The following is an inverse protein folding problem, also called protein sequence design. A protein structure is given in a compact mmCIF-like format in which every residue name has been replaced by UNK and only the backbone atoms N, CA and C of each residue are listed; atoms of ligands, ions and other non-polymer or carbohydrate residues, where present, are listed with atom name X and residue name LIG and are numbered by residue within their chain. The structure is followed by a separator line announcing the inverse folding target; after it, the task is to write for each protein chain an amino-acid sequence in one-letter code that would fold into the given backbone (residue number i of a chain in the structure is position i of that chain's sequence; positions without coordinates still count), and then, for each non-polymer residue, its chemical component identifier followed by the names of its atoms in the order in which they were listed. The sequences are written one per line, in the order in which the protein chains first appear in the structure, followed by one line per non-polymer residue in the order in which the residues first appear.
data_IF_188111236780
#
_entry.id   IF_188111236780
#
_cell.length_a   1.000
_cell.length_b   1.000
_cell.length_c   1.000
_cell.angle_alpha   90.00
_cell.angle_beta   90.00
_cell.angle_gamma   90.00
#
_symmetry.space_group_name_H-M   'P 1'
#
loop_
_entity.id
_entity.type
_entity.pdbx_description
1 polymer ?
#
# COMPACT_ATOMS: atom_id res chain seq x y z
N UNK A 1 6.10 14.02 -0.44
CA UNK A 1 4.83 13.03 -0.55
C UNK A 1 4.53 11.94 0.32
N UNK A 2 3.82 11.63 1.34
CA UNK A 2 3.62 11.08 2.33
C UNK A 2 3.95 9.28 2.18
N UNK A 3 3.14 9.07 1.07
CA UNK A 3 3.56 7.88 0.53
C UNK A 3 5.04 7.58 0.22
N UNK A 4 5.79 8.57 -0.48
CA UNK A 4 7.18 8.30 -1.00
C UNK A 4 7.83 8.21 0.24
N UNK A 5 7.81 9.14 1.10
CA UNK A 5 8.82 9.15 2.88
C UNK A 5 8.29 7.26 3.20
N UNK A 6 7.18 6.70 3.09
CA UNK A 6 7.03 5.52 3.31
C UNK A 6 7.57 4.71 2.84
N UNK A 7 7.97 4.85 2.01
CA UNK A 7 8.73 3.79 0.92
C UNK A 7 9.95 3.93 0.81
N UNK A 8 10.32 5.08 1.18
CA UNK A 8 11.75 5.63 1.62
C UNK A 8 12.62 5.22 3.05
N UNK A 9 11.74 4.90 4.02
CA UNK A 9 12.04 4.80 5.55
C UNK A 9 11.82 2.92 5.94
N UNK A 10 11.06 1.90 5.14
CA UNK A 10 10.60 0.92 5.04
C UNK A 10 11.63 0.24 5.07
N UNK A 11 12.63 -0.30 4.48
CA UNK A 11 13.64 -1.04 4.16
C UNK A 11 15.17 -0.38 5.20
N UNK A 12 15.40 0.75 5.32
CA UNK A 12 16.10 1.14 6.60
C UNK A 12 15.50 0.77 7.98
N UNK A 13 14.26 0.75 8.34
CA UNK A 13 12.98 0.38 9.53
C UNK A 13 13.33 -0.77 10.01
N UNK A 14 13.16 -1.89 8.50
CA UNK A 14 13.08 -3.18 8.94
C UNK A 14 14.52 -3.88 8.99
N UNK A 15 15.82 -2.78 8.46
CA UNK A 15 17.12 -3.55 9.02
C UNK A 15 17.49 -3.09 10.40
N UNK A 16 16.74 -2.23 11.01
CA UNK A 16 16.98 -1.65 12.67
C UNK A 16 16.14 -2.49 13.66
N UNK A 17 14.46 -2.71 13.06
CA UNK A 17 13.79 -3.58 14.03
C UNK A 17 13.71 -5.49 13.70
N UNK A 18 14.57 -5.65 12.85
CA UNK A 18 14.49 -7.11 12.46
C UNK A 18 14.96 -7.88 13.70
N UNK A 19 16.32 -7.35 14.06
CA UNK A 19 17.17 -7.45 15.06
C UNK A 19 16.39 -7.61 16.83
N UNK A 20 14.88 -7.49 16.73
CA UNK A 20 13.91 -7.65 17.64
C UNK A 20 12.94 -8.69 17.21
N UNK A 21 12.99 -8.95 16.16
CA UNK A 21 12.13 -9.72 15.54
C UNK A 21 10.54 -9.18 14.83
N UNK A 22 10.83 -7.91 14.75
CA UNK A 22 9.84 -7.27 13.80
C UNK A 22 10.12 -6.56 12.90
N UNK A 23 9.73 -7.11 11.41
CA UNK A 23 9.62 -7.13 10.26
C UNK A 23 8.44 -5.45 9.73
N UNK A 24 9.22 -4.60 8.86
CA UNK A 24 8.79 -3.99 8.01
C UNK A 24 8.45 -3.63 6.72
N UNK A 25 7.28 -3.84 6.67
CA UNK A 25 6.61 -4.41 5.23
C UNK A 25 6.08 -3.41 4.43
N UNK A 26 5.96 -2.67 3.19
CA UNK A 26 5.17 -2.27 2.56
C UNK A 26 3.94 -2.49 1.64
N UNK A 27 2.68 -2.74 2.01
CA UNK A 27 1.84 -2.89 1.74
C UNK A 27 0.52 -1.69 1.01
N UNK A 28 0.38 -1.53 -0.63
CA UNK A 28 -0.52 -0.62 -1.42
C UNK A 28 -1.70 -1.17 -1.57
N UNK A 29 -3.04 -0.73 -1.12
CA UNK A 29 -4.31 -1.27 -0.86
C UNK A 29 -5.33 -0.63 -2.83
N UNK A 30 -4.26 -0.57 -3.48
CA UNK A 30 -4.58 0.06 -4.73
C UNK A 30 -6.03 1.38 -4.36
N UNK A 31 -6.47 1.39 -5.46
CA UNK A 31 -7.88 2.48 -5.65
C UNK A 31 -9.02 2.09 -5.32
N UNK A 32 -8.98 2.06 -3.84
CA UNK A 32 -10.66 1.51 -3.05
C UNK A 32 -11.59 2.78 -3.52
N UNK A 33 -12.61 2.68 -3.61
CA UNK A 33 -13.78 3.27 -3.28
C UNK A 33 -13.86 4.26 -2.12
N UNK A 34 -12.88 4.63 -1.19
CA UNK A 34 -13.09 4.60 0.28
C UNK A 34 -13.84 6.30 0.16
N UNK A 35 -14.92 6.49 0.14
CA UNK A 35 -15.57 7.47 1.13
C UNK A 35 -14.58 8.88 0.59
N UNK A 36 -14.10 8.65 -0.44
CA UNK A 36 -12.69 10.09 -0.90
C UNK A 36 -13.61 11.52 -1.09
N UNK A 37 -14.61 11.35 -1.61
CA UNK A 37 -15.30 12.49 -1.74
C UNK A 37 -16.68 12.71 -0.81
N UNK A 38 -16.62 11.87 0.43
CA UNK A 38 -17.62 11.83 1.54
C UNK A 38 -17.71 13.25 1.90
N UNK A 39 -16.26 13.95 2.02
CA UNK A 39 -16.50 15.49 2.39
C UNK A 39 -16.93 16.45 1.39
N UNK A 40 -17.47 16.20 0.30
CA UNK A 40 -18.46 16.56 -1.02
C UNK A 40 -19.70 16.50 -0.64
N UNK A 41 -19.85 15.49 -0.17
CA UNK A 41 -21.66 15.14 0.11
C UNK A 41 -22.47 15.01 -1.52
N UNK A 42 -21.35 14.73 -2.01
CA UNK A 42 -22.17 14.51 -3.37
C UNK A 42 -22.09 13.17 -3.65
N UNK A 43 -23.66 12.21 -3.37
CA UNK A 43 -23.73 10.90 -3.83
C UNK A 43 -23.70 10.47 -5.13
N UNK A 44 -24.30 11.68 -6.37
CA UNK A 44 -24.17 11.41 -7.81
C UNK A 44 -22.20 11.07 -8.20
N UNK A 45 -21.53 11.54 -7.23
CA UNK A 45 -20.20 12.26 -8.23
C UNK A 45 -19.32 10.68 -7.94
N UNK A 46 -19.75 9.96 -6.14
CA UNK A 46 -18.95 8.79 -5.77
C UNK A 46 -19.82 7.66 -6.65
N UNK A 47 -20.90 7.74 -7.13
CA UNK A 47 -21.34 6.75 -8.19
C UNK A 47 -20.78 6.96 -9.15
N UNK A 48 -20.49 7.82 -10.32
CA UNK A 48 -19.47 7.90 -11.56
C UNK A 48 -18.33 7.64 -10.91
N UNK A 49 -17.79 7.97 -9.90
CA UNK A 49 -15.86 7.39 -9.87
C UNK A 49 -16.45 6.11 -9.33
N UNK A 50 -17.00 4.81 -8.70
CA UNK A 50 -17.33 4.15 -8.74
C UNK A 50 -17.19 3.45 -10.01
N UNK A 51 -18.34 3.60 -10.72
CA UNK A 51 -18.77 3.57 -12.42
C UNK A 51 -17.41 3.38 -13.04
N UNK A 52 -16.49 4.92 -13.06
CA UNK A 52 -14.83 4.75 -13.55
C UNK A 52 -14.21 3.49 -13.03
N UNK A 53 -14.17 3.71 -12.11
CA UNK A 53 -13.51 2.26 -11.53
C UNK A 53 -13.66 1.41 -12.08
N UNK A 54 -15.33 0.77 -12.10
CA UNK A 54 -15.53 -0.50 -12.26
C UNK A 54 -15.18 -0.61 -13.89
N UNK A 55 -15.26 -0.12 -14.67
CA UNK A 55 -15.09 0.12 -16.01
C UNK A 55 -13.37 -0.51 -15.92
N UNK A 56 -12.71 0.59 -15.39
CA UNK A 56 -10.81 0.37 -15.33
C UNK A 56 -10.47 -1.15 -15.08
N UNK A 57 -11.38 -1.47 -13.90
CA UNK A 57 -11.30 -3.09 -13.66
C UNK A 57 -11.39 -3.90 -14.89
N UNK A 58 -12.52 -3.44 -15.16
CA UNK A 58 -13.19 -4.48 -16.96
C UNK A 58 -12.03 -4.60 -17.98
N UNK A 59 -11.42 -3.07 -18.12
CA UNK A 59 -10.33 -3.11 -19.15
C UNK A 59 -8.65 -4.25 -19.09
N UNK A 60 -9.35 -4.64 -17.30
CA UNK A 60 -8.24 -5.10 -17.15
C UNK A 60 -6.95 -4.30 -15.96
N UNK A 61 -6.99 -3.40 -15.59
CA UNK A 61 -6.11 -2.60 -14.52
C UNK A 61 -6.45 -3.46 -12.83
N UNK A 62 -5.69 -4.07 -13.09
CA UNK A 62 -5.35 -4.87 -11.45
C UNK A 62 -5.88 -4.27 -9.92
N UNK A 63 -4.83 -2.96 -10.44
CA UNK A 63 -4.75 -1.75 -8.88
C UNK A 63 -6.45 -1.00 -8.80
N UNK A 64 -7.55 -1.08 -9.42
CA UNK A 64 -8.95 -1.05 -8.83
C UNK A 64 -9.43 -1.89 -8.30
N UNK A 65 -9.34 -2.07 -6.80
CA UNK A 65 -9.93 -2.49 -5.81
C UNK A 65 -10.87 -2.59 -5.60
N UNK A 66 -11.32 -1.18 -5.63
CA UNK A 66 -13.21 -1.02 -5.67
C UNK A 66 -13.07 -1.31 -4.27
N UNK A 67 -13.55 -2.30 -3.54
CA UNK A 67 -14.12 -2.52 -2.39
C UNK A 67 -12.67 -2.98 -1.17
N UNK A 68 -13.35 -2.68 -0.09
CA UNK A 68 -12.35 -2.83 1.20
C UNK A 68 -11.84 -4.50 0.88
N UNK A 69 -12.28 -5.15 1.15
CA UNK A 69 -11.91 -6.76 0.62
C UNK A 69 -10.60 -7.07 -0.16
N UNK A 70 -11.09 -6.67 -1.49
CA UNK A 70 -9.88 -6.52 -2.29
C UNK A 70 -9.11 -5.87 -2.19
N UNK A 71 -8.86 -4.80 -1.54
CA UNK A 71 -8.49 -3.56 -0.91
C UNK A 71 -7.17 -4.27 0.16
N UNK A 72 -7.71 -5.33 1.27
CA UNK A 72 -6.98 -5.85 2.16
C UNK A 72 -5.85 -6.96 1.77
N UNK A 73 -6.51 -7.15 0.65
CA UNK A 73 -5.56 -8.48 0.20
C UNK A 73 -4.30 -8.53 0.61
N UNK A 74 -3.16 -7.61 0.46
CA UNK A 74 -1.93 -7.57 0.27
C UNK A 74 -1.78 -7.20 2.12
N UNK A 75 -2.23 -6.76 2.64
CA UNK A 75 -2.22 -6.67 3.97
C UNK A 75 -2.42 -8.11 5.05
N UNK A 76 -3.18 -8.77 4.36
CA UNK A 76 -3.62 -10.24 4.83
C UNK A 76 -2.61 -11.09 4.62
N UNK A 77 -2.27 -11.10 3.39
CA UNK A 77 -1.29 -11.51 2.94
C UNK A 77 0.14 -11.35 3.34
N UNK A 78 0.10 -10.63 4.12
CA UNK A 78 2.21 -10.14 4.81
C UNK A 78 1.58 -10.02 6.17
N UNK A 79 0.27 -10.50 6.72
CA UNK A 79 0.36 -10.96 8.35
C UNK A 79 0.24 -12.50 7.62
N UNK A 80 -0.37 -13.13 7.40
CA UNK A 80 -0.04 -14.75 7.27
C UNK A 80 0.85 -15.30 6.50
N UNK A 81 1.52 -15.01 5.65
CA UNK A 81 2.57 -15.66 4.95
C UNK A 81 3.53 -16.00 5.89
N UNK A 82 4.00 -16.86 5.47
CA UNK A 82 5.46 -17.56 6.07
C UNK A 82 6.88 -16.27 5.95
N UNK A 83 7.56 -16.34 7.18
CA UNK A 83 8.70 -14.83 7.01
C UNK A 83 9.71 -15.61 5.77
N UNK A 84 9.61 -16.07 5.62
CA UNK A 84 10.98 -16.72 3.99
C UNK A 84 10.24 -16.21 2.67
N UNK A 85 8.75 -15.73 2.80
CA UNK A 85 8.53 -15.27 1.38
C UNK A 85 8.16 -13.91 1.41
N UNK A 86 9.05 -13.22 2.33
CA UNK A 86 8.33 -11.89 2.95
C UNK A 86 10.19 -11.36 2.50
N UNK A 87 10.04 -10.25 1.69
CA UNK A 87 11.25 -9.31 1.10
C UNK A 87 10.70 -8.02 1.45
N UNK A 88 11.71 -7.02 2.43
CA UNK A 88 11.26 -5.94 2.78
C UNK A 88 12.17 -4.87 1.39
N UNK A 89 12.25 -5.42 0.71
CA UNK A 89 12.60 -4.49 -0.76
C UNK A 89 11.46 -4.62 -1.73
N UNK A 90 10.72 -5.09 -1.54
CA UNK A 90 9.43 -5.64 -2.43
C UNK A 90 7.96 -4.65 -1.98
N UNK A 91 7.49 -4.08 -2.65
CA UNK A 91 6.43 -3.73 -2.20
C UNK A 91 4.83 -4.34 -2.71
N UNK A 92 4.06 -4.71 -1.51
CA UNK A 92 2.77 -5.93 -1.91
C UNK A 92 1.97 -4.53 -2.91
N UNK A 93 1.41 -5.04 -3.71
CA UNK A 93 0.07 -4.26 -4.21
C UNK A 93 -1.47 -5.31 -3.76
N UNK A 94 -2.30 -5.10 -3.72
CA UNK A 94 -3.59 -5.23 -3.65
C UNK A 94 -4.51 -5.34 -4.87
N UNK A 95 -4.67 -5.95 -5.60
CA UNK A 95 -4.93 -6.26 -6.93
C UNK A 95 -6.58 -7.18 -6.73
N UNK A 96 -7.08 -6.64 -7.93
CA UNK A 96 -8.15 -7.17 -8.60
C UNK A 96 -8.59 -7.79 -9.56
N UNK A 97 -9.16 -8.83 -9.72
CA UNK A 97 -9.32 -9.62 -11.02
C UNK A 97 -10.46 -8.70 -11.59
N UNK A 98 -10.76 -8.65 -12.91
CA UNK A 98 -11.87 -8.11 -13.85
C UNK A 98 -13.38 -8.01 -13.00
N UNK A 99 -13.25 -9.73 -12.27
CA UNK A 99 -14.47 -9.93 -11.56
C UNK A 99 -14.19 -9.65 -10.21
N UNK A 100 -13.45 -9.39 -9.68
CA UNK A 100 -12.91 -8.92 -8.54
C UNK A 100 -12.62 -9.84 -7.35
N UNK A 101 -11.74 -10.89 -7.93
CA UNK A 101 -11.36 -12.18 -7.21
C UNK A 101 -9.62 -11.41 -6.51
N UNK A 102 -9.24 -11.34 -5.35
CA UNK A 102 -8.16 -10.54 -4.86
C UNK A 102 -7.13 -11.17 -4.99
N UNK A 103 -6.10 -10.66 -5.47
CA UNK A 103 -4.67 -11.60 -5.74
C UNK A 103 -3.52 -10.23 -4.93
N UNK A 104 -2.41 -10.67 -4.48
CA UNK A 104 -1.67 -9.67 -4.03
C UNK A 104 -0.24 -10.13 -5.52
N UNK A 105 0.04 -8.87 -5.78
CA UNK A 105 1.14 -8.45 -6.97
C UNK A 105 2.22 -7.93 -6.46
N UNK A 106 3.80 -8.07 -6.75
CA UNK A 106 4.92 -7.53 -5.81
C UNK A 106 5.60 -6.57 -7.21
N UNK A 107 6.45 -5.91 -6.77
CA UNK A 107 7.37 -5.05 -7.20
C UNK A 107 8.60 -4.47 -6.48
N UNK A 108 9.73 -4.24 -7.07
CA UNK A 108 10.94 -3.44 -6.26
C UNK A 108 10.21 -2.39 -5.60
N UNK A 109 10.86 -2.43 -4.25
CA UNK A 109 10.29 -1.08 -4.15
C UNK A 109 11.27 0.16 -4.66
N UNK A 110 11.00 1.49 -4.75
CA UNK A 110 11.86 2.36 -5.61
C UNK A 110 12.04 3.19 -4.06
N UNK A 111 13.55 3.05 -4.02
CA UNK A 111 13.96 3.24 -2.36
C UNK A 111 15.02 3.75 -3.02
N UNK A 112 15.64 4.66 -2.16
CA UNK A 112 17.12 6.06 -2.31
C UNK A 112 17.80 5.62 -0.81
N UNK A 113 19.23 4.45 -0.83
CA UNK A 113 19.70 4.20 0.38
C UNK A 113 19.67 5.46 1.49
N UNK A 114 20.38 6.13 1.08
CA UNK A 114 20.61 7.18 2.03
C UNK A 114 19.62 8.07 2.42
N UNK A 115 18.70 8.38 1.47
CA UNK A 115 17.22 9.02 1.48
C UNK A 115 16.80 8.31 2.44
N UNK A 116 16.61 7.12 3.08
CA UNK A 116 15.76 6.82 4.28
C UNK A 116 16.17 6.77 5.56
N UNK A 117 17.80 6.62 5.76
CA UNK A 117 18.20 6.91 7.56
C UNK A 117 18.00 8.22 7.23
N UNK A 118 18.27 9.34 6.81
CA UNK A 118 18.30 10.81 6.76
C UNK A 118 16.91 10.93 7.28
N UNK A 119 15.90 10.78 6.28
CA UNK A 119 14.33 10.83 6.75
C UNK A 119 14.30 10.23 8.34
N UNK A 120 14.51 9.29 8.70
CA UNK A 120 14.11 8.62 10.13
C UNK A 120 14.71 9.53 11.12
N UNK A 121 16.00 9.61 11.13
CA UNK A 121 16.41 10.75 12.02
C UNK A 121 16.01 12.33 12.13
N UNK A 122 15.54 12.65 11.25
CA UNK A 122 14.48 14.23 10.88
C UNK A 122 13.27 14.15 11.18
N UNK A 123 12.40 12.60 11.15
CA UNK A 123 11.16 12.54 11.60
C UNK A 123 11.26 12.09 13.23
N UNK A 124 12.49 11.58 13.80
CA UNK A 124 12.46 10.95 14.94
C UNK A 124 12.56 12.83 15.76
N UNK A 125 13.73 13.46 15.19
CA UNK A 125 13.67 15.12 15.96
C UNK A 125 12.07 15.41 15.98
N UNK A 126 10.93 15.70 14.74
CA UNK A 126 9.88 15.85 14.69
C UNK A 126 9.06 15.76 16.11
N UNK A 127 9.36 14.37 16.36
CA UNK A 127 8.67 13.97 17.30
C UNK A 127 8.90 14.04 18.34
N UNK A 128 10.14 13.83 18.92
CA UNK A 128 10.54 14.71 20.14
C UNK A 128 10.20 16.33 20.81
N UNK A 129 9.48 16.33 20.56
CA UNK A 129 8.34 18.05 21.17
C UNK A 129 9.38 17.46 23.13
#
# INVERSE_FOLDING_TARGET
SSKFVIDQIAIPLDNRLSRKNVRCLVAEPGNVCSSFLAGLNIPLLDMLVMLVFMLMRLLGLRRFTISADCASAASVFLALAPEAELDPRLKYYSCASRLGAPSVATAPLDYVPETGDFLIKKLDVLMNK
#
